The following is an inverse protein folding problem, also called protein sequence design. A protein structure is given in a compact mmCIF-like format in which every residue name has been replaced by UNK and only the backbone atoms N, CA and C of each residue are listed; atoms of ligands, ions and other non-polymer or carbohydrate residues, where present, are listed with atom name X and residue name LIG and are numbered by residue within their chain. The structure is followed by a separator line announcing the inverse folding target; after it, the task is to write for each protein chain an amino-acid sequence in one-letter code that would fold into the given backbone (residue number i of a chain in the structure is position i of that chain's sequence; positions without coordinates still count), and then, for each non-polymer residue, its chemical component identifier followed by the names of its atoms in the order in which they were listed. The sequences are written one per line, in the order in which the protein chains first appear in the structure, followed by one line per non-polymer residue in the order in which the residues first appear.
data_IF_380065040324
#
_entry.id   IF_380065040324
#
_cell.length_a   1.000
_cell.length_b   1.000
_cell.length_c   1.000
_cell.angle_alpha   90.00
_cell.angle_beta   90.00
_cell.angle_gamma   90.00
#
_symmetry.space_group_name_H-M   'P 1'
#
loop_
_entity.id
_entity.type
_entity.pdbx_description
1 polymer ?
#
# COMPACT_ATOMS: atom_id res chain seq x y z
N UNK A 1 -36.29 43.05 -67.32
CA UNK A 1 -35.04 42.71 -66.37
C UNK A 1 -34.91 41.29 -66.07
N UNK A 2 -35.75 40.21 -65.66
CA UNK A 2 -35.58 38.88 -65.61
C UNK A 2 -35.23 38.21 -67.22
N UNK A 3 -35.94 38.28 -67.68
CA UNK A 3 -35.29 37.83 -69.54
C UNK A 3 -34.55 38.45 -69.99
N UNK A 4 -33.58 39.47 -69.75
CA UNK A 4 -31.91 39.54 -70.33
C UNK A 4 -30.84 39.24 -69.18
N UNK A 5 -31.27 38.83 -67.59
CA UNK A 5 -30.33 37.62 -66.77
C UNK A 5 -30.40 36.63 -67.30
N UNK A 6 -31.29 36.03 -67.64
CA UNK A 6 -31.78 34.47 -68.24
C UNK A 6 -31.01 34.12 -69.59
N UNK A 7 -30.63 35.05 -70.26
CA UNK A 7 -29.58 35.19 -71.43
C UNK A 7 -28.03 35.69 -71.44
N UNK A 8 -27.90 36.01 -70.27
CA UNK A 8 -26.26 36.60 -70.43
C UNK A 8 -25.53 35.23 -70.04
N UNK A 9 -24.49 34.98 -71.20
CA UNK A 9 -23.79 33.82 -71.04
C UNK A 9 -22.03 34.57 -71.14
N UNK A 10 -22.21 35.95 -70.18
CA UNK A 10 -20.74 36.26 -70.10
C UNK A 10 -19.97 36.17 -68.98
N UNK A 11 -20.79 35.63 -68.02
CA UNK A 11 -20.17 35.22 -66.38
C UNK A 11 -18.93 33.67 -66.52
N UNK A 12 -17.94 33.49 -65.96
CA UNK A 12 -17.02 32.52 -65.57
C UNK A 12 -18.17 31.59 -64.46
N UNK A 13 -19.47 32.08 -64.24
CA UNK A 13 -19.81 31.40 -62.78
C UNK A 13 -19.88 30.17 -63.08
N UNK A 14 -20.60 29.49 -64.07
CA UNK A 14 -20.50 27.95 -63.90
C UNK A 14 -19.03 26.71 -63.72
N UNK A 15 -18.17 27.73 -64.41
CA UNK A 15 -16.63 27.30 -64.26
C UNK A 15 -16.00 27.37 -62.76
N UNK A 16 -16.45 28.71 -61.88
CA UNK A 16 -16.00 28.67 -60.91
C UNK A 16 -16.73 27.73 -59.56
N UNK A 17 -17.90 27.98 -59.90
CA UNK A 17 -18.97 26.70 -59.07
C UNK A 17 -18.40 25.41 -59.52
N UNK A 18 -18.03 24.82 -60.43
CA UNK A 18 -18.00 23.38 -61.01
C UNK A 18 -16.58 23.37 -60.34
N UNK A 19 -15.39 23.94 -60.34
CA UNK A 19 -14.47 23.83 -59.76
C UNK A 19 -14.60 23.76 -58.05
N UNK A 20 -15.15 24.83 -57.71
CA UNK A 20 -15.96 24.96 -55.94
C UNK A 20 -16.18 23.98 -55.64
N UNK A 21 -17.51 23.45 -56.56
CA UNK A 21 -18.32 22.45 -56.47
C UNK A 21 -17.56 20.98 -55.54
N UNK A 22 -16.31 20.54 -56.01
CA UNK A 22 -15.71 19.41 -56.14
C UNK A 22 -15.01 19.05 -54.74
N UNK A 23 -14.03 20.36 -53.95
CA UNK A 23 -13.78 20.22 -53.03
C UNK A 23 -15.11 20.40 -51.96
N UNK A 24 -15.84 21.04 -52.15
CA UNK A 24 -17.16 21.27 -51.28
C UNK A 24 -17.92 19.85 -50.79
N UNK A 25 -18.03 18.73 -52.12
CA UNK A 25 -18.67 17.32 -52.01
C UNK A 25 -17.60 16.12 -51.11
N UNK A 26 -16.21 16.59 -51.84
CA UNK A 26 -15.17 16.28 -50.68
C UNK A 26 -14.73 16.66 -49.24
N UNK A 27 -15.43 17.49 -49.07
CA UNK A 27 -15.31 17.97 -47.50
C UNK A 27 -16.80 17.74 -46.90
N UNK A 28 -18.04 17.24 -47.32
CA UNK A 28 -18.89 16.51 -46.88
C UNK A 28 -18.20 15.54 -46.88
N UNK A 29 -17.98 14.80 -47.77
CA UNK A 29 -18.09 13.44 -47.83
C UNK A 29 -16.74 13.16 -46.39
N UNK A 30 -16.09 13.89 -46.27
CA UNK A 30 -14.91 13.79 -45.51
C UNK A 30 -15.50 13.73 -44.14
N UNK A 31 -16.71 14.52 -43.72
CA UNK A 31 -17.22 14.46 -42.60
C UNK A 31 -18.43 13.67 -42.26
N UNK A 32 -18.98 13.05 -43.69
CA UNK A 32 -19.42 11.72 -43.23
C UNK A 32 -18.82 10.74 -42.71
N UNK A 33 -17.66 10.40 -43.32
CA UNK A 33 -16.37 9.67 -42.86
C UNK A 33 -15.93 9.16 -42.12
N UNK A 34 -15.78 10.52 -41.50
CA UNK A 34 -15.15 11.19 -40.13
C UNK A 34 -16.44 10.80 -39.29
N UNK A 35 -17.62 10.33 -39.20
CA UNK A 35 -18.60 10.61 -38.43
C UNK A 35 -18.85 9.24 -38.03
N UNK A 36 -18.68 8.73 -39.15
CA UNK A 36 -18.71 7.22 -39.37
C UNK A 36 -17.76 6.37 -38.39
N UNK A 37 -16.18 6.76 -38.42
CA UNK A 37 -15.03 6.49 -37.90
C UNK A 37 -15.24 6.66 -36.51
N UNK A 38 -15.67 7.86 -35.82
CA UNK A 38 -15.53 8.74 -34.83
C UNK A 38 -17.05 7.72 -34.33
N UNK A 39 -18.26 7.51 -34.50
CA UNK A 39 -19.13 6.66 -34.08
C UNK A 39 -18.45 4.90 -33.90
N UNK A 40 -18.19 4.38 -34.59
CA UNK A 40 -17.27 3.13 -34.65
C UNK A 40 -16.29 3.40 -33.65
N UNK A 41 -15.12 4.31 -33.02
CA UNK A 41 -14.23 4.09 -32.12
C UNK A 41 -15.43 4.29 -31.09
N UNK A 42 -15.88 5.24 -30.82
CA UNK A 42 -16.71 5.21 -29.18
C UNK A 42 -17.62 3.95 -28.97
N UNK A 43 -17.85 3.41 -29.88
CA UNK A 43 -18.44 1.80 -29.61
C UNK A 43 -17.08 1.06 -29.42
N UNK A 44 -16.20 1.04 -29.90
CA UNK A 44 -15.07 -0.16 -29.71
C UNK A 44 -14.34 0.23 -28.64
N UNK A 45 -14.76 1.53 -27.72
CA UNK A 45 -14.29 1.88 -26.40
C UNK A 45 -15.01 1.40 -25.42
N UNK A 46 -16.19 1.71 -25.76
CA UNK A 46 -17.16 0.72 -25.08
C UNK A 46 -16.83 -0.35 -24.58
N UNK A 47 -16.90 -1.48 -25.46
CA UNK A 47 -16.82 -2.71 -25.90
C UNK A 47 -14.89 -3.26 -24.85
N UNK A 48 -14.22 -2.35 -25.67
CA UNK A 48 -13.40 -2.56 -24.52
C UNK A 48 -12.63 -2.27 -23.34
N UNK A 49 -14.06 -1.07 -22.83
CA UNK A 49 -13.99 -0.77 -21.22
C UNK A 49 -14.54 -2.42 -20.74
N UNK A 50 -15.71 -2.71 -21.38
CA UNK A 50 -16.11 -4.07 -21.08
C UNK A 50 -15.52 -5.32 -21.09
N UNK A 51 -14.67 -5.41 -22.37
CA UNK A 51 -13.73 -6.72 -22.01
C UNK A 51 -13.17 -6.35 -21.05
N UNK A 52 -12.30 -5.02 -21.04
CA UNK A 52 -11.13 -5.01 -19.98
C UNK A 52 -11.77 -5.18 -18.30
N UNK A 53 -12.72 -4.86 -17.96
CA UNK A 53 -13.51 -5.13 -16.93
C UNK A 53 -13.91 -6.96 -16.70
N UNK A 54 -14.27 -7.39 -18.11
CA UNK A 54 -14.74 -8.75 -17.99
C UNK A 54 -13.35 -9.52 -17.62
N UNK A 55 -12.41 -9.43 -18.27
CA UNK A 55 -10.95 -10.11 -18.12
C UNK A 55 -10.85 -9.76 -16.41
N UNK A 56 -10.70 -9.12 -15.99
CA UNK A 56 -10.48 -8.16 -14.98
C UNK A 56 -11.15 -8.45 -13.53
N UNK A 57 -12.16 -9.33 -14.17
CA UNK A 57 -12.84 -10.25 -12.62
C UNK A 57 -13.03 -11.75 -13.05
N UNK A 58 -11.66 -12.03 -13.83
CA UNK A 58 -11.79 -13.29 -13.87
C UNK A 58 -9.90 -13.55 -12.59
N UNK A 59 -10.62 -14.82 -11.98
CA UNK A 59 -9.57 -14.24 -11.12
C UNK A 59 -8.77 -15.67 -10.89
N UNK A 60 -8.09 -15.51 -12.67
CA UNK A 60 -6.59 -16.50 -12.68
C UNK A 60 -5.30 -15.83 -13.00
N UNK A 61 -4.56 -16.11 -12.29
CA UNK A 61 -3.37 -15.85 -12.76
C UNK A 61 -2.81 -15.79 -14.37
N UNK A 62 -3.38 -17.08 -14.90
CA UNK A 62 -3.07 -17.65 -16.19
C UNK A 62 -3.60 -16.55 -17.43
N UNK A 63 -2.66 -16.09 -17.60
CA UNK A 63 -3.36 -15.12 -18.82
C UNK A 63 -3.96 -15.62 -20.58
N UNK A 64 -4.52 -16.70 -20.05
CA UNK A 64 -5.04 -17.53 -21.23
C UNK A 64 -6.33 -17.73 -20.87
N UNK A 65 -6.65 -17.70 -19.34
CA UNK A 65 -8.23 -17.48 -18.70
C UNK A 65 -8.83 -16.04 -19.20
N UNK A 66 -7.96 -14.80 -18.65
CA UNK A 66 -8.27 -13.49 -18.49
C UNK A 66 -8.47 -13.09 -20.03
N UNK A 67 -7.94 -14.13 -21.11
CA UNK A 67 -7.67 -13.58 -22.66
C UNK A 67 -8.99 -14.34 -23.07
N UNK A 68 -9.31 -15.51 -22.27
CA UNK A 68 -10.87 -15.95 -23.10
C UNK A 68 -11.80 -15.46 -22.09
N UNK A 69 -11.69 -14.46 -21.41
CA UNK A 69 -12.77 -14.33 -20.42
C UNK A 69 -13.57 -12.72 -21.23
N UNK A 70 -12.24 -11.73 -21.56
CA UNK A 70 -11.90 -10.49 -22.45
C UNK A 70 -12.83 -10.79 -23.95
N UNK A 71 -11.87 -11.78 -24.06
CA UNK A 71 -12.41 -12.38 -25.72
C UNK A 71 -14.06 -12.63 -25.91
N UNK A 72 -13.99 -13.57 -25.12
CA UNK A 72 -16.02 -13.93 -25.03
C UNK A 72 -16.59 -12.76 -24.88
N UNK A 73 -16.07 -11.32 -24.32
CA UNK A 73 -17.22 -10.71 -23.80
C UNK A 73 -17.10 -9.72 -25.16
N UNK A 74 -16.14 -9.62 -25.96
CA UNK A 74 -15.08 -8.69 -27.02
C UNK A 74 -16.52 -9.02 -28.04
N UNK A 75 -16.09 -10.88 -28.44
CA UNK A 75 -17.31 -11.50 -29.51
C UNK A 75 -18.86 -11.26 -29.19
N UNK A 76 -19.18 -11.38 -27.80
CA UNK A 76 -20.64 -11.52 -27.60
C UNK A 76 -21.30 -9.98 -28.01
N UNK A 77 -20.27 -9.12 -28.14
CA UNK A 77 -20.45 -7.31 -28.20
C UNK A 77 -20.23 -6.90 -28.93
N UNK A 78 -19.88 -6.99 -29.81
CA UNK A 78 -18.96 -6.29 -31.53
C UNK A 78 -20.26 -6.67 -32.03
N UNK A 79 -20.66 -5.91 -33.07
CA UNK A 79 -21.70 -6.13 -33.83
C UNK A 79 -21.20 -6.59 -35.15
N UNK A 80 -21.46 -7.73 -36.35
CA UNK A 80 -20.67 -8.20 -36.82
C UNK A 80 -20.07 -7.30 -37.84
N UNK A 81 -20.71 -6.03 -38.59
CA UNK A 81 -20.07 -5.28 -39.38
C UNK A 81 -18.75 -4.46 -38.61
N UNK A 82 -18.68 -4.41 -37.68
CA UNK A 82 -17.40 -3.98 -36.71
C UNK A 82 -16.36 -5.31 -36.80
N UNK A 83 -17.11 -6.29 -37.01
CA UNK A 83 -16.50 -7.14 -36.50
C UNK A 83 -15.78 -7.54 -37.82
N UNK A 84 -16.04 -7.46 -38.85
CA UNK A 84 -15.15 -7.58 -40.16
C UNK A 84 -14.07 -6.26 -40.19
N UNK A 85 -13.69 -5.10 -39.60
CA UNK A 85 -13.26 -4.10 -39.67
C UNK A 85 -12.39 -4.39 -38.53
N UNK A 86 -12.42 -5.23 -37.50
CA UNK A 86 -11.28 -5.73 -36.40
C UNK A 86 -9.76 -6.39 -37.18
N UNK A 87 -8.52 -5.30 -36.99
CA UNK A 87 -7.34 -5.94 -37.96
C UNK A 87 -6.77 -6.68 -36.39
N UNK A 88 -6.74 -6.37 -35.54
CA UNK A 88 -6.04 -7.03 -34.40
C UNK A 88 -6.92 -7.01 -32.21
N UNK A 89 -6.81 -7.95 -31.91
CA UNK A 89 -7.07 -7.45 -30.64
C UNK A 89 -5.89 -8.24 -29.51
N UNK A 90 -5.76 -7.10 -28.98
CA UNK A 90 -4.15 -7.69 -27.80
C UNK A 90 -4.76 -7.53 -26.59
N UNK A 91 -4.61 -8.15 -25.68
CA UNK A 91 -5.54 -8.13 -24.10
C UNK A 91 -3.80 -9.30 -23.52
N UNK A 92 -3.42 -8.30 -23.14
CA UNK A 92 -2.16 -8.66 -21.79
C UNK A 92 -2.44 -8.06 -20.53
N UNK A 93 -1.65 -8.59 -19.55
CA UNK A 93 -1.44 -7.80 -18.00
C UNK A 93 0.00 -6.64 -18.42
N UNK A 94 -0.59 -5.51 -17.49
CA UNK A 94 0.49 -4.61 -17.26
C UNK A 94 0.97 -4.92 -16.25
N UNK A 95 2.42 -4.32 -16.21
CA UNK A 95 3.45 -4.26 -15.18
C UNK A 95 2.45 -4.32 -13.58
N UNK A 96 1.61 -3.15 -13.56
CA UNK A 96 0.71 -2.62 -12.50
C UNK A 96 -0.30 -3.95 -12.02
N UNK A 97 -0.46 -5.38 -12.57
CA UNK A 97 -1.16 -6.36 -12.44
C UNK A 97 -2.75 -5.82 -13.07
N UNK A 98 -3.36 -5.02 -14.25
CA UNK A 98 -4.18 -4.59 -15.06
C UNK A 98 -3.96 -5.42 -16.25
N UNK A 99 -5.15 -5.79 -16.59
CA UNK A 99 -6.02 -6.06 -17.62
C UNK A 99 -6.07 -5.67 -18.71
N UNK A 100 -5.27 -5.16 -19.86
CA UNK A 100 -5.31 -4.22 -20.68
C UNK A 100 -5.62 -4.67 -21.99
N UNK A 101 -6.47 -4.21 -22.54
CA UNK A 101 -7.32 -4.22 -23.89
C UNK A 101 -6.91 -3.15 -25.02
N UNK A 102 -6.21 -3.96 -26.31
CA UNK A 102 -6.77 -2.89 -27.42
C UNK A 102 -6.93 -3.57 -28.35
N UNK A 103 -8.23 -2.63 -29.00
CA UNK A 103 -8.75 -3.29 -30.30
C UNK A 103 -8.16 -2.56 -31.44
N UNK A 104 -7.56 -2.78 -32.45
CA UNK A 104 -7.06 -2.22 -33.91
C UNK A 104 -8.00 -2.46 -34.92
N UNK A 105 -8.62 -1.94 -35.81
CA UNK A 105 -10.05 -1.43 -36.59
C UNK A 105 -9.42 -0.19 -38.00
N UNK A 106 -10.32 -0.49 -38.61
CA UNK A 106 -10.00 0.07 -39.97
C UNK A 106 -11.22 0.19 -40.63
N UNK A 107 -12.03 1.55 -40.20
CA UNK A 107 -13.67 1.92 -41.27
C UNK A 107 -13.33 2.30 -42.63
N UNK A 108 -13.90 1.27 -43.50
CA UNK A 108 -14.04 1.51 -45.14
C UNK A 108 -14.79 3.05 -45.54
N UNK A 109 -14.55 4.01 -45.91
CA UNK A 109 -14.83 5.40 -46.43
C UNK A 109 -15.44 5.00 -47.85
N UNK A 110 -16.42 5.91 -47.95
CA UNK A 110 -17.58 5.48 -49.07
C UNK A 110 -17.14 6.76 -49.40
N UNK A 111 -17.51 8.24 -49.15
CA UNK A 111 -17.16 9.49 -49.78
C UNK A 111 -15.64 9.93 -50.29
N UNK A 112 -15.00 9.69 -49.73
CA UNK A 112 -13.02 10.17 -49.59
C UNK A 112 -12.68 9.04 -50.20
N UNK A 113 -13.41 7.89 -51.06
CA UNK A 113 -12.60 7.21 -51.58
C UNK A 113 -12.13 7.40 -52.81
N UNK A 114 -12.83 8.48 -53.36
CA UNK A 114 -12.89 9.34 -54.42
C UNK A 114 -11.87 9.89 -54.57
N UNK A 115 -11.27 10.10 -53.61
CA UNK A 115 -9.73 11.25 -53.60
C UNK A 115 -8.64 9.90 -52.92
N UNK A 116 -9.24 8.80 -52.85
CA UNK A 116 -7.85 8.35 -52.76
C UNK A 116 -7.89 7.70 -51.19
N UNK A 117 -8.36 8.15 -50.29
CA UNK A 117 -8.33 7.59 -49.00
C UNK A 117 -9.76 6.77 -48.98
N UNK A 118 -9.18 5.19 -48.62
CA UNK A 118 -10.04 4.39 -48.68
C UNK A 118 -10.18 3.67 -47.25
N UNK A 119 -9.93 3.93 -46.54
CA UNK A 119 -9.78 3.27 -45.45
C UNK A 119 -9.08 4.50 -43.89
N UNK A 120 -9.84 4.37 -42.92
CA UNK A 120 -9.39 5.17 -41.74
C UNK A 120 -9.44 3.95 -40.79
N UNK A 121 -7.71 3.84 -40.04
CA UNK A 121 -7.64 3.17 -39.05
C UNK A 121 -8.53 4.05 -37.42
N UNK A 122 -9.05 2.90 -36.62
CA UNK A 122 -9.24 3.18 -35.49
C UNK A 122 -8.49 2.57 -34.58
N UNK A 123 -8.31 2.85 -33.30
CA UNK A 123 -7.22 1.85 -32.19
C UNK A 123 -7.85 2.76 -31.03
N UNK A 124 -8.43 1.64 -30.14
CA UNK A 124 -8.95 1.44 -28.71
C UNK A 124 -8.11 1.05 -27.90
N UNK A 125 -7.84 1.91 -26.66
CA UNK A 125 -6.91 0.77 -25.26
C UNK A 125 -7.92 1.53 -24.21
N UNK A 126 -8.30 0.03 -23.70
CA UNK A 126 -8.59 0.24 -22.14
C UNK A 126 -7.80 -0.11 -21.01
N UNK A 127 -7.72 0.13 -19.73
CA UNK A 127 -7.05 -0.57 -19.20
C UNK A 127 -7.85 -0.54 -17.67
N UNK A 128 -7.90 -1.66 -16.84
CA UNK A 128 -8.59 -1.84 -15.67
C UNK A 128 -7.79 -2.56 -14.53
N UNK A 129 -7.72 -2.09 -13.45
CA UNK A 129 -7.34 -2.82 -12.36
C UNK A 129 -7.87 -4.29 -12.03
N UNK A 130 -6.62 -4.93 -12.26
CA UNK A 130 -7.43 -6.71 -11.91
C UNK A 130 -7.68 -6.24 -10.21
N UNK A 131 -8.58 -6.86 -9.15
CA UNK A 131 -8.76 -6.95 -7.92
C UNK A 131 -7.05 -7.77 -7.50
N UNK A 132 -6.12 -7.29 -6.82
CA UNK A 132 -5.38 -7.98 -6.36
C UNK A 132 -6.15 -8.58 -5.19
N UNK A 133 -5.84 -9.75 -5.12
CA UNK A 133 -5.91 -10.19 -3.58
C UNK A 133 -4.87 -9.37 -2.55
N UNK A 134 -5.05 -8.14 -2.65
CA UNK A 134 -3.90 -7.27 -1.96
C UNK A 134 -3.55 -8.34 -0.88
N UNK A 135 -2.36 -8.08 -0.55
CA UNK A 135 -1.44 -8.42 0.16
C UNK A 135 -0.91 -7.21 1.31
N UNK A 136 -1.24 -8.06 2.16
CA UNK A 136 -1.22 -6.80 3.67
C UNK A 136 -0.12 -6.94 4.74
N UNK A 137 0.86 -6.11 4.86
CA UNK A 137 1.57 -6.97 6.20
C UNK A 137 1.60 -6.12 7.32
N UNK A 138 1.25 -6.05 8.57
CA UNK A 138 1.01 -5.25 9.08
C UNK A 138 1.72 -5.48 10.48
N UNK A 139 2.79 -4.59 11.49
CA UNK A 139 3.29 -4.79 12.22
C UNK A 139 2.51 -4.13 13.24
N UNK A 140 2.02 -4.44 14.63
CA UNK A 140 1.82 -4.04 15.44
C UNK A 140 2.47 -3.77 16.91
N UNK A 141 2.97 -2.68 16.60
CA UNK A 141 3.73 -2.24 17.67
C UNK A 141 3.25 -1.33 18.84
N UNK A 142 3.24 -2.36 20.00
CA UNK A 142 2.25 -1.63 20.88
C UNK A 142 2.67 -1.81 22.36
N UNK A 143 2.94 -0.46 23.00
CA UNK A 143 3.43 -0.06 24.02
C UNK A 143 2.80 -1.24 25.23
N UNK A 144 3.54 -2.20 25.96
CA UNK A 144 3.23 -2.75 26.90
C UNK A 144 3.82 -2.31 28.49
N UNK A 145 4.44 -0.82 28.85
CA UNK A 145 5.20 -0.40 29.91
C UNK A 145 4.35 -0.24 30.85
N UNK A 146 4.81 -0.04 31.88
CA UNK A 146 4.09 0.32 33.59
C UNK A 146 2.62 1.22 33.54
N UNK A 147 2.87 2.35 32.76
CA UNK A 147 1.73 3.51 32.49
C UNK A 147 0.54 2.64 32.04
N UNK A 148 0.88 1.65 30.89
CA UNK A 148 -0.47 0.72 30.64
C UNK A 148 -1.10 0.06 31.15
N UNK A 149 -0.34 -0.45 32.86
CA UNK A 149 -1.28 -1.07 33.43
C UNK A 149 -3.39 -0.80 33.93
N UNK A 150 -3.51 -2.08 33.78
CA UNK A 150 -5.14 -1.79 34.44
C UNK A 150 -6.10 -1.98 33.24
N UNK A 151 -6.37 -0.87 33.11
CA UNK A 151 -7.52 -0.90 31.61
C UNK A 151 -7.25 -0.25 30.56
N UNK A 152 -6.41 0.42 30.51
CA UNK A 152 -5.37 0.83 29.15
C UNK A 152 -5.02 -0.19 28.09
N UNK A 153 -4.14 -1.40 28.90
CA UNK A 153 -3.97 -2.12 28.38
C UNK A 153 -5.04 -3.18 27.96
N UNK A 154 -6.02 -3.71 28.94
CA UNK A 154 -7.00 -4.08 28.42
C UNK A 154 -7.73 -3.79 27.07
N UNK A 155 -7.69 -2.25 26.78
CA UNK A 155 -8.93 -1.71 25.96
C UNK A 155 -7.62 -1.73 24.74
N UNK A 156 -6.57 -1.63 24.35
CA UNK A 156 -5.19 -1.84 23.59
C UNK A 156 -5.30 -3.25 23.05
N UNK A 157 -5.64 -4.14 23.95
CA UNK A 157 -5.97 -5.52 23.87
C UNK A 157 -7.07 -5.82 22.85
N UNK A 158 -7.90 -5.37 23.57
CA UNK A 158 -9.51 -5.48 22.60
C UNK A 158 -9.22 -4.85 21.68
N UNK A 159 -9.28 -4.07 21.25
CA UNK A 159 -9.06 -2.98 19.70
C UNK A 159 -8.07 -3.84 18.86
N UNK A 160 -6.77 -4.26 19.15
CA UNK A 160 -5.99 -4.67 18.15
C UNK A 160 -6.38 -6.19 17.85
N UNK A 161 -6.97 -7.10 18.48
CA UNK A 161 -7.47 -8.16 18.51
C UNK A 161 -8.49 -7.92 17.18
N UNK A 162 -9.50 -7.32 18.16
CA UNK A 162 -10.54 -7.39 17.05
C UNK A 162 -10.07 -6.75 15.70
N UNK A 163 -9.28 -5.85 15.43
CA UNK A 163 -7.93 -5.18 14.06
C UNK A 163 -7.78 -7.10 13.53
N UNK A 164 -7.06 -7.68 14.26
CA UNK A 164 -7.10 -8.71 13.29
C UNK A 164 -7.99 -9.68 12.64
N UNK A 165 -9.25 -10.26 14.27
CA UNK A 165 -10.25 -10.51 13.22
C UNK A 165 -10.55 -10.29 12.61
N UNK A 166 -11.34 -8.48 12.42
CA UNK A 166 -11.85 -8.02 11.25
C UNK A 166 -11.40 -8.18 9.81
N UNK A 167 -10.13 -7.80 10.17
CA UNK A 167 -8.94 -8.17 8.51
C UNK A 167 -9.16 -9.39 8.44
N UNK A 168 -8.79 -10.30 9.15
CA UNK A 168 -8.74 -11.78 8.57
C UNK A 168 -9.53 -12.40 8.35
N UNK A 169 -11.00 -11.90 8.49
CA UNK A 169 -12.10 -12.31 8.12
C UNK A 169 -12.43 -12.61 6.07
N UNK A 170 -12.03 -11.16 6.22
CA UNK A 170 -12.56 -10.67 4.39
C UNK A 170 -10.97 -11.51 3.73
N UNK A 171 -11.74 -12.60 3.27
CA UNK A 171 -11.22 -14.05 2.43
C UNK A 171 -10.26 -13.66 0.94
N UNK A 172 -10.67 -12.15 0.43
CA UNK A 172 -10.22 -11.56 -0.86
C UNK A 172 -8.63 -10.85 -0.46
N UNK A 173 -7.78 -10.73 0.65
CA UNK A 173 -6.77 -10.15 1.23
C UNK A 173 -6.49 -11.37 2.03
N UNK A 174 -4.91 -11.01 1.62
CA UNK A 174 -4.07 -12.05 2.31
C UNK A 174 -3.30 -11.28 3.16
N UNK A 175 -3.82 -11.50 4.29
CA UNK A 175 -2.96 -10.44 5.28
C UNK A 175 -2.04 -11.61 6.37
N UNK A 176 -0.87 -10.22 6.70
CA UNK A 176 -0.44 -11.23 7.74
C UNK A 176 -0.03 -10.12 8.80
N UNK A 177 0.23 -10.50 10.56
CA UNK A 177 0.65 -9.72 11.38
C UNK A 177 1.50 -10.13 11.85
N UNK A 178 2.45 -9.00 12.50
CA UNK A 178 3.20 -9.50 13.74
C UNK A 178 3.02 -8.39 15.00
N UNK A 179 3.19 -8.91 15.72
CA UNK A 179 3.04 -8.38 17.30
C UNK A 179 4.72 -8.02 17.71
N UNK A 180 4.64 -6.55 17.98
CA UNK A 180 5.64 -6.06 18.79
C UNK A 180 5.38 -5.37 19.56
N UNK A 181 5.46 -6.08 20.72
CA UNK A 181 5.48 -5.75 22.58
C UNK A 181 6.23 -4.78 22.77
N UNK A 182 6.54 -3.77 22.98
CA UNK A 182 7.91 -2.95 23.71
C UNK A 182 7.95 -1.93 25.18
N UNK A 183 8.26 -2.31 26.13
CA UNK A 183 8.56 -1.35 27.10
C UNK A 183 10.19 -0.76 27.15
N UNK A 184 10.90 -0.97 27.84
CA UNK A 184 12.58 -0.34 28.17
C UNK A 184 13.41 -1.37 27.17
N UNK A 185 12.96 -2.86 26.74
CA UNK A 185 13.03 -3.50 25.70
C UNK A 185 12.56 -4.69 25.27
N UNK A 186 12.69 -4.90 23.69
CA UNK A 186 11.89 -6.01 22.99
C UNK A 186 12.33 -7.19 23.48
N UNK A 187 11.86 -7.90 23.79
CA UNK A 187 11.77 -9.90 23.47
C UNK A 187 11.54 -10.51 22.51
N UNK A 188 12.94 -11.12 21.55
CA UNK A 188 12.95 -11.60 20.19
C UNK A 188 12.55 -12.99 20.26
N UNK A 189 12.39 -13.83 21.46
CA UNK A 189 12.15 -15.16 21.97
C UNK A 189 13.58 -15.79 22.21
N UNK A 190 13.95 -16.48 23.34
CA UNK A 190 14.97 -17.33 23.42
C UNK A 190 15.50 -18.25 22.33
N UNK A 191 14.61 -18.79 21.26
CA UNK A 191 15.01 -19.40 19.78
C UNK A 191 15.84 -18.73 19.08
N UNK A 192 15.61 -17.85 19.03
CA UNK A 192 17.10 -16.75 18.67
C UNK A 192 18.66 -16.96 18.66
N UNK A 193 18.53 -17.44 19.96
CA UNK A 193 20.16 -17.37 20.75
C UNK A 193 21.33 -17.74 19.84
N UNK A 194 21.21 -18.96 18.88
CA UNK A 194 22.22 -19.00 17.85
C UNK A 194 21.93 -17.98 16.70
N UNK A 195 21.12 -16.95 16.54
CA UNK A 195 20.88 -16.67 15.54
C UNK A 195 22.11 -15.75 15.00
N UNK A 196 22.71 -15.71 13.77
CA UNK A 196 23.77 -14.84 12.93
C UNK A 196 24.03 -13.59 13.15
N UNK A 197 23.02 -12.83 13.21
CA UNK A 197 22.55 -11.44 13.78
C UNK A 197 22.26 -11.24 15.25
N UNK A 198 22.73 -12.31 15.91
CA UNK A 198 22.55 -12.02 17.05
C UNK A 198 24.07 -11.75 18.13
N UNK A 199 24.19 -10.75 18.99
CA UNK A 199 25.66 -10.60 19.78
C UNK A 199 25.64 -11.67 20.93
N UNK A 200 25.74 -12.42 21.18
CA UNK A 200 26.03 -13.21 22.57
C UNK A 200 26.89 -12.98 23.69
N UNK A 201 27.68 -12.09 23.37
CA UNK A 201 28.77 -11.50 24.27
C UNK A 201 28.75 -11.05 25.46
N UNK A 202 27.60 -10.71 26.08
CA UNK A 202 27.09 -9.39 27.03
C UNK A 202 25.91 -10.92 28.20
N UNK A 203 25.57 -12.08 27.43
CA UNK A 203 25.00 -12.70 28.18
C UNK A 203 25.60 -13.66 28.77
N UNK A 204 25.09 -14.20 30.22
CA UNK A 204 26.19 -15.06 30.95
C UNK A 204 25.76 -16.58 30.64
N UNK A 205 25.23 -16.95 30.27
CA UNK A 205 24.33 -18.26 29.33
C UNK A 205 23.92 -18.29 28.31
N UNK A 206 24.04 -18.66 26.97
CA UNK A 206 22.84 -18.61 26.02
C UNK A 206 21.76 -20.14 26.24
N UNK A 207 22.11 -20.63 27.68
CA UNK A 207 20.65 -21.70 27.92
C UNK A 207 19.55 -21.11 28.63
N UNK A 208 20.16 -19.48 29.08
CA UNK A 208 19.23 -19.27 30.36
C UNK A 208 18.57 -18.12 29.83
N UNK A 209 18.94 -17.42 28.38
CA UNK A 209 18.52 -15.81 28.02
C UNK A 209 17.18 -16.06 27.63
N UNK A 210 16.98 -15.31 28.05
CA UNK A 210 15.49 -14.86 28.07
C UNK A 210 14.52 -13.96 26.56
N UNK A 211 15.16 -13.64 25.60
CA UNK A 211 15.58 -13.42 24.66
C UNK A 211 15.75 -11.75 24.62
N UNK A 212 15.83 -11.60 25.67
CA UNK A 212 15.82 -9.59 25.19
C UNK A 212 17.05 -9.36 24.71
N UNK A 213 16.64 -8.26 24.14
CA UNK A 213 17.85 -7.42 23.24
C UNK A 213 18.12 -6.26 23.58
N UNK A 214 19.33 -5.77 23.50
CA UNK A 214 19.05 -3.82 23.72
C UNK A 214 19.51 -3.42 22.25
N UNK A 215 19.51 -2.22 22.73
CA UNK A 215 19.87 -1.18 20.91
C UNK A 215 21.41 -1.56 20.56
N UNK A 216 21.52 -1.46 19.27
CA UNK A 216 22.07 -1.14 18.14
C UNK A 216 23.08 0.03 18.60
N UNK A 217 24.37 0.61 18.36
CA UNK A 217 25.12 1.94 18.93
C UNK A 217 24.37 2.85 17.79
N UNK A 218 24.77 4.22 18.52
CA UNK A 218 23.65 5.19 17.90
C UNK A 218 23.33 5.49 16.90
N UNK A 219 24.66 5.35 15.48
CA UNK A 219 23.99 5.45 14.23
C UNK A 219 23.31 4.03 13.68
N UNK A 220 23.70 3.14 14.40
CA UNK A 220 22.90 1.73 14.06
C UNK A 220 21.82 1.20 14.57
N UNK A 221 21.49 1.77 15.62
CA UNK A 221 19.92 2.17 16.40
C UNK A 221 18.66 2.70 15.80
N UNK A 222 19.18 3.44 14.72
CA UNK A 222 17.84 4.05 13.60
C UNK A 222 17.77 3.24 12.23
N UNK A 223 18.80 2.27 11.68
CA UNK A 223 18.73 1.37 10.37
C UNK A 223 18.32 -0.20 11.21
N UNK A 224 17.95 -0.73 9.50
CA UNK A 224 17.57 -2.04 9.56
C UNK A 224 18.95 -2.79 8.31
N UNK A 225 19.40 -2.83 8.77
CA UNK A 225 21.17 -3.37 7.52
C UNK A 225 21.97 -3.68 8.57
N UNK A 226 22.85 -4.22 8.27
CA UNK A 226 24.76 -5.04 8.85
C UNK A 226 24.35 -5.85 9.74
N UNK A 227 23.69 -6.65 9.76
CA UNK A 227 23.53 -7.57 10.85
C UNK A 227 24.53 -8.56 11.21
N UNK A 228 25.40 -8.48 9.76
CA UNK A 228 26.26 -9.61 9.49
C UNK A 228 27.51 -9.31 10.32
N UNK A 229 27.78 -7.86 10.55
CA UNK A 229 29.14 -7.39 10.89
C UNK A 229 28.81 -6.43 12.41
N UNK A 230 27.37 -5.83 12.46
CA UNK A 230 27.08 -5.41 13.57
C UNK A 230 25.89 -5.79 14.28
N UNK A 231 26.17 -6.84 14.71
CA UNK A 231 24.79 -7.63 15.37
C UNK A 231 24.04 -7.40 16.36
N UNK A 232 23.02 -7.17 16.54
CA UNK A 232 21.88 -7.09 17.70
C UNK A 232 22.33 -7.64 19.56
N UNK A 233 23.11 -6.96 20.36
CA UNK A 233 23.20 -7.35 21.51
C UNK A 233 22.43 -8.20 22.36
N UNK A 234 22.22 -9.10 22.82
CA UNK A 234 21.46 -10.08 23.30
C UNK A 234 21.65 -9.17 24.88
N UNK A 235 20.85 -9.20 25.54
CA UNK A 235 21.04 -8.77 27.18
C UNK A 235 20.29 -9.77 27.85
N UNK A 236 21.25 -9.64 29.24
CA UNK A 236 20.55 -10.50 30.55
C UNK A 236 19.86 -9.25 31.81
N UNK A 237 18.89 -9.52 31.56
CA UNK A 237 17.75 -8.17 32.12
C UNK A 237 16.52 -8.95 32.98
N UNK A 238 16.07 -8.27 34.16
CA UNK A 238 15.71 -9.29 35.32
C UNK A 238 14.01 -9.68 34.76
N UNK A 239 13.60 -8.28 33.95
CA UNK A 239 12.15 -8.29 33.40
C UNK A 239 12.79 -8.49 32.05
N UNK A 240 12.17 -9.97 30.97
CA UNK A 240 12.27 -9.82 29.50
C UNK A 240 10.60 -9.94 29.33
N UNK A 241 10.35 -8.98 28.57
CA UNK A 241 8.44 -8.90 28.21
C UNK A 241 8.06 -10.15 27.21
N UNK A 242 7.09 -9.93 27.04
CA UNK A 242 6.09 -11.23 26.18
C UNK A 242 7.11 -11.43 24.72
N UNK A 243 7.54 -11.90 24.03
CA UNK A 243 8.27 -11.88 23.04
C UNK A 243 7.20 -11.52 21.61
N UNK A 244 8.62 -11.58 20.55
CA UNK A 244 7.47 -10.89 19.42
C UNK A 244 7.26 -11.90 18.88
N UNK A 245 6.06 -11.92 18.49
CA UNK A 245 5.22 -12.75 17.11
C UNK A 245 5.38 -11.99 16.19
N UNK A 246 6.26 -13.04 15.28
CA UNK A 246 7.14 -12.69 14.07
C UNK A 246 5.45 -12.60 12.72
N UNK A 247 5.79 -12.12 11.66
CA UNK A 247 5.04 -12.03 10.50
C UNK A 247 3.92 -12.87 10.26
N UNK A 248 2.60 -13.56 10.85
CA UNK A 248 2.16 -14.49 10.33
C UNK A 248 0.39 -14.70 9.86
N UNK A 249 0.29 -15.28 8.87
CA UNK A 249 -1.19 -15.66 8.66
C UNK A 249 -2.18 -16.81 9.51
N UNK A 250 -1.21 -17.08 10.68
CA UNK A 250 -1.88 -17.77 12.11
C UNK A 250 -2.55 -16.49 12.70
N UNK A 251 -3.61 -16.24 12.23
CA UNK A 251 -4.30 -14.85 13.39
C UNK A 251 -4.44 -15.44 14.68
N UNK A 252 -4.58 -16.69 15.03
CA UNK A 252 -5.05 -17.26 16.28
C UNK A 252 -4.01 -17.04 17.09
N UNK A 253 -2.89 -16.74 16.50
CA UNK A 253 -1.32 -16.90 17.20
C UNK A 253 -1.06 -15.74 17.64
N UNK A 254 -0.96 -14.59 16.83
CA UNK A 254 -1.29 -13.29 16.70
C UNK A 254 -2.04 -12.95 18.24
N UNK A 255 -3.16 -13.63 18.23
CA UNK A 255 -4.28 -12.64 18.73
C UNK A 255 -4.35 -13.32 20.74
N UNK A 256 -3.85 -14.64 20.50
CA UNK A 256 -3.18 -15.03 21.54
C UNK A 256 -1.83 -14.59 22.48
N UNK A 257 -0.94 -13.97 21.19
CA UNK A 257 0.39 -13.13 21.98
C UNK A 257 -0.43 -11.86 22.08
N UNK A 258 -1.25 -11.29 21.60
CA UNK A 258 -1.73 -9.95 21.81
C UNK A 258 -2.62 -10.17 23.27
N UNK A 259 -3.47 -11.25 23.39
CA UNK A 259 -3.85 -10.95 25.13
C UNK A 259 -3.09 -11.70 26.18
N UNK A 260 -1.96 -12.23 25.83
CA UNK A 260 -1.04 -12.52 26.95
C UNK A 260 0.00 -11.81 27.12
N UNK A 261 0.04 -10.06 26.64
CA UNK A 261 0.91 -9.22 26.77
C UNK A 261 0.70 -8.52 28.63
N UNK A 262 1.39 -8.00 29.06
CA UNK A 262 1.60 -7.70 30.85
C UNK A 262 2.26 -6.34 30.27
N UNK A 263 1.67 -5.26 31.03
CA UNK A 263 2.10 -4.18 31.67
C UNK A 263 3.46 -3.78 32.62
N UNK A 264 4.77 -3.33 31.86
CA UNK A 264 5.70 -3.60 33.03
C UNK A 264 7.05 -2.61 32.59
N UNK A 265 7.69 -2.15 33.24
CA UNK A 265 9.48 -1.36 32.87
C UNK A 265 9.01 0.09 32.65
N UNK A 266 9.86 0.52 32.27
CA UNK A 266 9.97 2.04 31.36
C UNK A 266 9.63 1.74 29.84
N UNK A 267 9.59 3.49 29.47
CA UNK A 267 9.43 3.60 28.25
C UNK A 267 10.55 3.65 26.79
N UNK A 268 11.04 2.93 26.01
CA UNK A 268 12.09 3.37 25.37
C UNK A 268 10.94 3.39 23.65
N UNK A 269 10.35 4.21 22.93
CA UNK A 269 9.84 3.63 22.13
C UNK A 269 10.91 3.32 20.30
N UNK A 270 12.20 3.95 20.46
CA UNK A 270 12.60 3.63 19.49
C UNK A 270 13.35 2.13 19.30
N UNK A 271 12.64 1.69 20.79
CA UNK A 271 13.07 0.09 20.61
C UNK A 271 12.00 -1.17 20.12
N UNK A 272 10.73 -0.33 20.15
CA UNK A 272 9.38 -0.60 19.42
C UNK A 272 9.50 -0.73 17.82
N UNK A 273 9.69 0.97 17.62
CA UNK A 273 9.74 1.17 16.12
C UNK A 273 10.93 0.39 15.32
N UNK A 274 12.07 0.13 15.90
CA UNK A 274 13.24 -0.55 15.19
C UNK A 274 12.95 -2.05 15.10
N UNK A 275 12.00 -2.34 15.74
CA UNK A 275 11.51 -4.36 15.76
C UNK A 275 10.31 -4.19 14.85
N UNK A 276 9.60 -3.01 14.67
CA UNK A 276 8.92 -3.05 13.95
C UNK A 276 8.82 -2.96 12.50
N UNK A 277 10.08 -1.80 12.31
CA UNK A 277 10.49 -1.96 10.69
C UNK A 277 10.96 -3.53 10.63
N UNK A 278 12.00 -3.99 11.64
CA UNK A 278 13.02 -5.66 11.40
C UNK A 278 11.82 -6.46 11.23
N UNK A 279 10.74 -6.58 11.69
CA UNK A 279 9.84 -7.99 11.40
C UNK A 279 8.72 -7.60 10.02
N UNK A 280 8.97 -6.37 9.82
CA UNK A 280 8.17 -6.30 8.29
C UNK A 280 9.39 -6.44 7.31
N UNK A 281 10.64 -6.60 7.99
CA UNK A 281 11.41 -6.85 6.33
C UNK A 281 11.99 -7.86 5.94
N UNK A 282 12.55 -7.67 4.84
CA UNK A 282 12.72 -9.59 3.95
C UNK A 282 14.21 -10.45 4.66
N UNK A 283 14.84 -9.89 5.08
CA UNK A 283 15.84 -10.05 5.81
C UNK A 283 15.87 -10.61 7.70
N UNK A 284 17.00 -10.82 7.69
CA UNK A 284 17.21 -10.66 9.05
C UNK A 284 17.05 -9.13 9.92
N UNK A 285 16.15 -9.59 10.81
CA UNK A 285 16.03 -10.71 11.87
C UNK A 285 14.89 -11.68 11.71
N UNK A 286 13.96 -11.74 11.21
CA UNK A 286 12.68 -12.16 10.96
C UNK A 286 12.92 -12.05 9.05
N UNK A 287 12.40 -13.48 8.66
CA UNK A 287 12.68 -13.71 7.59
C UNK A 287 11.39 -13.41 6.70
N UNK A 288 10.27 -13.42 7.42
CA UNK A 288 8.98 -13.38 7.01
C UNK A 288 8.06 -12.60 6.61
N UNK A 289 8.64 -11.49 6.66
CA UNK A 289 8.17 -10.64 5.20
C UNK A 289 8.78 -10.34 3.99
N UNK A 290 7.36 -9.87 2.76
CA UNK A 290 7.93 -9.91 1.63
C UNK A 290 9.13 -8.60 1.26
N UNK A 291 9.55 -8.94 0.08
CA UNK A 291 10.40 -7.42 -0.41
C UNK A 291 9.54 -6.17 -0.43
N UNK A 292 10.32 -4.93 -0.27
CA UNK A 292 9.94 -3.74 -0.07
C UNK A 292 8.97 -3.70 -1.70
N UNK A 293 7.52 -3.22 -1.72
CA UNK A 293 7.32 -2.69 -2.85
C UNK A 293 7.67 -0.78 -3.02
N UNK A 294 7.59 -0.35 -3.97
CA UNK A 294 7.84 0.75 -3.95
C UNK A 294 6.83 1.68 -4.10
N UNK A 295 5.49 0.77 -4.37
CA UNK A 295 4.06 1.42 -4.46
C UNK A 295 3.39 1.38 -3.00
N UNK A 296 4.06 0.90 -2.56
CA UNK A 296 3.63 0.08 -1.12
C UNK A 296 2.18 -0.79 -1.59
N UNK A 297 2.06 -1.23 -2.55
CA UNK A 297 0.63 -1.72 -3.07
C UNK A 297 0.32 -3.98 -2.89
N UNK A 298 1.37 -4.40 -2.89
CA UNK A 298 1.73 -6.03 -3.33
C UNK A 298 3.02 -6.43 -2.59
N UNK A 299 3.15 -6.51 -1.23
CA UNK A 299 2.44 -6.00 0.35
C UNK A 299 1.75 -4.72 -0.08
N UNK A 300 0.93 -4.06 1.11
CA UNK A 300 0.89 -2.85 1.67
C UNK A 300 1.59 -3.35 2.70
N UNK A 301 2.67 -2.92 3.42
CA UNK A 301 3.12 -2.84 4.43
C UNK A 301 3.16 -1.34 5.48
N UNK A 302 2.28 -1.86 6.62
CA UNK A 302 2.02 -0.82 7.42
C UNK A 302 2.34 -1.47 9.00
N UNK A 303 3.01 -0.32 9.46
CA UNK A 303 3.64 -0.10 10.93
C UNK A 303 2.65 0.79 11.99
N UNK A 304 1.77 -0.10 12.73
CA UNK A 304 0.71 0.79 13.96
C UNK A 304 1.56 0.48 15.11
N UNK A 305 1.82 1.75 15.30
CA UNK A 305 2.60 2.12 16.76
C UNK A 305 1.52 2.73 17.54
N UNK A 306 1.40 2.35 18.72
CA UNK A 306 0.54 2.99 20.06
C UNK A 306 1.27 3.18 21.35
N UNK A 307 1.34 4.29 21.91
CA UNK A 307 1.95 4.71 23.08
C UNK A 307 1.14 5.55 23.86
N UNK A 308 1.38 5.59 25.51
CA UNK A 308 0.45 6.14 26.12
C UNK A 308 1.51 7.12 26.57
N UNK A 309 2.40 7.37 26.65
CA UNK A 309 3.71 8.36 27.11
C UNK A 309 4.50 8.42 26.28
N UNK A 310 5.50 9.09 27.21
CA UNK A 310 6.64 9.76 26.52
C UNK A 310 7.88 8.55 26.69
N UNK A 311 9.05 8.97 26.03
CA UNK A 311 10.25 7.92 26.45
C UNK A 311 10.46 8.41 27.55
N UNK A 312 10.96 7.74 28.58
CA UNK A 312 11.46 7.61 29.89
C UNK A 312 13.03 6.64 30.11
N UNK A 313 13.29 6.49 28.80
CA UNK A 313 14.58 6.03 28.93
C UNK A 313 15.74 6.87 27.82
N UNK A 314 16.53 6.46 27.90
CA UNK A 314 17.82 6.83 27.36
C UNK A 314 18.80 5.77 26.70
N UNK A 315 19.88 5.69 25.65
CA UNK A 315 20.86 5.00 25.10
C UNK A 315 22.22 5.30 25.80
N UNK A 316 21.95 6.51 26.24
CA UNK A 316 23.61 6.72 26.63
C UNK A 316 24.70 5.90 27.56
N UNK A 317 24.32 4.80 28.03
CA UNK A 317 24.30 3.47 28.67
C UNK A 317 24.77 2.08 27.29
N UNK A 318 25.18 2.07 26.29
CA UNK A 318 24.79 1.24 25.19
C UNK A 318 25.45 0.23 25.79
N UNK A 319 24.46 -1.00 25.67
CA UNK A 319 23.56 -1.42 24.53
C UNK A 319 22.68 -1.45 25.28
N UNK A 320 22.74 -0.90 27.04
CA UNK A 320 21.64 -0.80 28.07
C UNK A 320 20.67 0.27 27.92
N UNK A 321 19.73 0.40 28.21
CA UNK A 321 18.78 1.61 28.49
C UNK A 321 18.50 2.24 29.88
N UNK A 322 19.29 3.25 30.46
CA UNK A 322 19.25 3.78 31.37
C UNK A 322 17.67 5.07 31.85
N UNK A 323 17.41 4.81 32.70
CA UNK A 323 16.07 5.64 33.16
C UNK A 323 16.90 7.14 33.03
N UNK A 324 16.54 8.03 32.64
CA UNK A 324 16.66 9.63 32.66
C UNK A 324 16.17 10.07 34.08
N UNK A 325 15.29 9.63 34.66
CA UNK A 325 15.09 10.15 35.86
C UNK A 325 13.98 9.10 36.74
N UNK A 326 14.00 7.89 36.70
CA UNK A 326 13.38 6.84 36.76
C UNK A 326 12.58 6.54 35.94
N UNK A 327 11.00 5.70 35.97
CA UNK A 327 10.45 5.58 35.05
C UNK A 327 9.06 6.59 34.85
N UNK A 328 9.72 7.60 35.44
CA UNK A 328 8.91 8.92 35.48
C UNK A 328 9.08 10.15 35.18
N UNK A 329 10.78 9.99 35.22
CA UNK A 329 11.98 11.05 34.71
C UNK A 329 11.73 11.91 33.93
N UNK A 330 11.45 12.70 33.02
CA UNK A 330 11.56 13.28 32.15
C UNK A 330 12.90 14.33 31.46
N UNK A 331 13.62 13.67 32.33
CA UNK A 331 15.14 14.33 31.91
C UNK A 331 15.97 14.00 30.75
N UNK A 332 16.88 14.36 30.01
CA UNK A 332 17.74 13.39 29.47
C UNK A 332 16.76 12.68 27.80
N UNK A 333 16.06 12.72 27.69
CA UNK A 333 15.00 11.95 26.55
C UNK A 333 14.81 12.14 25.05
N UNK A 334 15.30 13.88 25.30
CA UNK A 334 15.56 14.25 24.06
C UNK A 334 16.03 13.48 22.71
N UNK A 335 17.29 12.81 23.04
CA UNK A 335 18.09 12.07 21.88
C UNK A 335 17.08 10.64 21.72
N UNK A 336 16.30 9.87 22.30
CA UNK A 336 15.25 8.87 22.38
C UNK A 336 14.07 9.61 21.31
N UNK A 337 13.70 10.50 21.63
CA UNK A 337 12.70 11.62 20.62
C UNK A 337 12.96 12.11 19.65
N UNK A 338 14.62 11.77 19.09
CA UNK A 338 15.05 12.17 18.07
C UNK A 338 15.47 11.16 17.27
N UNK A 339 15.85 9.91 17.81
CA UNK A 339 15.66 8.72 17.27
C UNK A 339 14.12 8.04 16.88
N UNK A 340 13.36 8.32 17.71
CA UNK A 340 11.97 8.08 17.24
C UNK A 340 11.86 8.75 15.54
N UNK A 341 12.24 9.87 15.57
CA UNK A 341 11.43 10.78 14.52
C UNK A 341 12.21 10.59 13.52
N UNK A 342 13.97 9.52 13.46
CA UNK A 342 15.25 9.40 12.57
C UNK A 342 14.47 8.10 12.06
N UNK A 343 14.23 6.90 12.86
CA UNK A 343 13.54 5.97 12.92
C UNK A 343 12.40 6.03 11.82
N UNK A 344 11.24 6.54 11.88
CA UNK A 344 10.52 6.51 11.46
C UNK A 344 10.36 7.56 9.82
N UNK A 345 11.10 8.62 10.06
CA UNK A 345 11.77 8.89 8.61
C UNK A 345 12.06 7.94 7.90
N UNK A 346 12.94 6.53 8.48
CA UNK A 346 14.29 5.70 7.43
C UNK A 346 12.62 4.68 7.52
N UNK A 347 11.63 4.36 8.22
CA UNK A 347 10.28 3.92 7.72
C UNK A 347 9.87 4.18 6.56
N UNK A 348 9.79 5.49 6.55
CA UNK A 348 8.96 6.07 5.65
C UNK A 348 9.53 5.94 4.37
N UNK A 349 10.77 5.75 3.95
CA UNK A 349 11.97 5.79 3.20
C UNK A 349 11.95 4.40 2.52
N UNK A 350 11.51 3.62 3.42
CA UNK A 350 10.74 2.20 2.74
C UNK A 350 9.59 1.80 2.08
N UNK A 351 8.50 3.28 1.85
CA UNK A 351 7.55 3.25 1.93
C UNK A 351 6.25 2.37 2.47
N UNK A 352 7.08 2.25 3.47
CA UNK A 352 5.93 1.84 5.07
C UNK A 352 5.10 2.59 4.97
N UNK A 353 3.86 2.68 5.09
CA UNK A 353 2.77 3.08 6.04
C UNK A 353 2.76 3.20 7.34
N UNK A 354 2.74 4.49 8.28
CA UNK A 354 3.19 4.44 9.65
C UNK A 354 1.65 5.14 10.19
N UNK A 355 1.19 4.35 10.99
CA UNK A 355 -0.32 4.63 11.89
C UNK A 355 -0.06 5.40 13.24
N UNK A 356 -0.25 6.22 13.94
CA UNK A 356 0.72 6.21 15.80
C UNK A 356 -0.66 6.10 15.90
N UNK A 357 -0.58 6.04 17.22
CA UNK A 357 -1.75 6.50 18.65
C UNK A 357 -1.17 6.84 19.33
N UNK A 358 -1.97 7.97 19.94
CA UNK A 358 -1.42 8.84 20.89
C UNK A 358 -2.69 8.12 22.15
N UNK A 359 -2.51 7.23 22.76
CA UNK A 359 -3.55 7.10 24.15
C UNK A 359 -3.49 7.13 25.50
N UNK A 360 -4.62 7.96 25.61
CA UNK A 360 -4.46 9.12 26.85
C UNK A 360 -2.99 9.74 27.26
N UNK A 361 -2.81 10.55 26.30
CA UNK A 361 -1.69 11.47 26.53
C UNK A 361 -1.91 12.79 26.90
N UNK A 362 -1.96 13.42 27.81
CA UNK A 362 -1.89 15.03 27.84
C UNK A 362 -0.72 15.80 27.44
N UNK A 363 0.89 15.39 27.56
CA UNK A 363 1.62 16.11 26.63
C UNK A 363 1.45 16.56 25.36
N UNK A 364 1.78 17.89 25.06
CA UNK A 364 1.99 18.07 23.32
C UNK A 364 3.07 18.24 23.38
N UNK A 365 4.38 17.88 23.30
CA UNK A 365 5.29 17.50 22.86
C UNK A 365 5.23 15.66 22.25
N UNK A 366 4.67 14.76 23.31
CA UNK A 366 4.46 13.74 22.83
C UNK A 366 3.67 13.54 21.74
N UNK A 367 2.76 14.06 21.45
CA UNK A 367 1.63 14.05 20.56
C UNK A 367 2.56 14.40 19.53
N UNK A 368 3.32 16.00 19.14
CA UNK A 368 4.06 15.89 18.69
C UNK A 368 5.24 14.99 17.77
N UNK A 369 5.65 14.34 18.48
CA UNK A 369 6.60 12.99 18.40
C UNK A 369 5.92 11.95 17.76
N UNK A 370 4.78 11.66 18.16
CA UNK A 370 4.03 10.59 17.28
C UNK A 370 3.31 11.11 16.44
N UNK A 371 2.58 12.38 15.97
CA UNK A 371 1.95 12.71 15.16
C UNK A 371 3.08 13.06 13.75
N UNK A 372 4.41 13.52 14.16
CA UNK A 372 5.20 13.70 13.32
C UNK A 372 6.04 12.26 12.57
N UNK A 373 5.78 11.30 13.58
CA UNK A 373 6.24 9.92 12.69
C UNK A 373 5.02 9.30 12.39
N UNK A 374 3.81 9.35 11.90
CA UNK A 374 2.95 9.22 11.18
C UNK A 374 3.18 9.37 9.79
N UNK A 375 2.55 8.45 8.65
CA UNK A 375 2.53 8.59 7.25
C UNK A 375 2.01 10.22 6.74
N UNK A 376 0.68 10.61 7.43
CA UNK A 376 0.39 11.63 6.95
C UNK A 376 -0.85 12.01 8.06
N UNK A 377 -1.42 13.14 8.40
CA UNK A 377 -2.09 13.78 9.42
C UNK A 377 -3.45 12.78 9.69
N UNK A 378 -3.84 11.94 8.59
CA UNK A 378 -5.12 10.69 8.46
C UNK A 378 -4.43 9.61 9.24
N UNK A 379 -2.86 9.14 9.39
CA UNK A 379 -2.51 8.36 9.94
C UNK A 379 -2.18 8.27 11.50
N UNK A 380 -2.35 9.15 11.70
CA UNK A 380 -2.41 10.15 13.16
C UNK A 380 -3.52 10.15 14.07
N UNK A 381 -3.88 9.13 15.27
CA UNK A 381 -5.13 9.30 16.17
C UNK A 381 -4.76 9.99 17.35
N UNK A 382 -5.49 10.63 18.04
CA UNK A 382 -5.43 11.14 19.25
C UNK A 382 -6.60 10.71 19.98
N UNK A 383 -6.20 9.59 20.90
CA UNK A 383 -7.38 8.82 22.10
C UNK A 383 -6.98 9.08 23.19
N UNK A 384 -8.27 10.09 23.91
CA UNK A 384 -8.35 10.18 24.98
C UNK A 384 -8.89 9.45 25.74
N UNK A 385 -9.53 8.28 25.54
CA UNK A 385 -10.46 7.26 26.37
C UNK A 385 -10.56 6.09 25.57
N UNK A 386 -11.21 5.07 25.96
CA UNK A 386 -11.16 3.66 25.00
C UNK A 386 -12.13 3.84 24.03
N UNK A 387 -13.16 4.35 23.82
CA UNK A 387 -13.89 4.62 22.99
C UNK A 387 -13.36 5.22 21.79
N UNK A 388 -12.81 6.52 22.12
CA UNK A 388 -12.13 6.59 21.02
C UNK A 388 -10.83 5.79 20.41
N UNK A 389 -10.50 5.30 21.23
CA UNK A 389 -9.01 4.22 20.92
C UNK A 389 -9.74 3.14 19.84
N UNK A 390 -10.88 2.44 20.17
CA UNK A 390 -11.85 1.85 19.33
C UNK A 390 -12.33 2.36 18.08
N UNK A 391 -12.45 3.68 17.88
CA UNK A 391 -13.22 4.35 16.47
C UNK A 391 -11.43 4.47 16.02
N UNK A 392 -10.69 4.92 16.54
CA UNK A 392 -9.21 4.97 15.74
C UNK A 392 -8.59 3.83 15.13
N UNK A 393 -8.96 2.46 15.80
CA UNK A 393 -8.57 1.04 15.34
C UNK A 393 -9.53 0.74 13.92
N UNK A 394 -11.06 1.27 14.42
CA UNK A 394 -12.13 0.72 13.41
C UNK A 394 -11.85 1.63 12.02
N UNK A 395 -10.83 2.63 12.07
CA UNK A 395 -10.75 3.35 11.07
C UNK A 395 -9.42 2.89 10.34
N UNK A 396 -8.60 2.70 10.98
CA UNK A 396 -7.29 1.79 10.54
C UNK A 396 -7.64 0.45 9.81
N UNK A 397 -8.80 -0.47 9.98
CA UNK A 397 -9.68 -1.55 9.92
C UNK A 397 -10.06 -1.19 8.56
N UNK A 398 -11.01 0.17 8.21
CA UNK A 398 -11.53 0.20 7.01
C UNK A 398 -10.75 0.55 6.27
N UNK A 399 -9.41 1.10 6.11
CA UNK A 399 -8.42 1.73 5.53
C UNK A 399 -8.03 0.14 4.86
N UNK A 400 -7.58 -0.81 5.74
CA UNK A 400 -6.57 -1.80 5.21
C UNK A 400 -7.88 -2.84 4.56
N UNK A 401 -9.22 -2.74 4.47
CA UNK A 401 -10.09 -3.49 3.53
C UNK A 401 -10.47 -2.84 2.08
N UNK A 402 -9.94 -1.54 2.19
CA UNK A 402 -10.16 -0.51 0.63
C UNK A 402 -9.10 -1.02 -0.30
N UNK A 403 -8.37 -1.89 -0.32
CA UNK A 403 -7.44 -2.43 -1.32
C UNK A 403 -7.88 -2.18 -2.74
N UNK A 404 -8.87 -1.80 -3.45
CA UNK A 404 -9.70 -2.16 -4.34
C UNK A 404 -9.97 -1.20 -5.46
N UNK A 405 -9.03 0.10 -4.74
CA UNK A 405 -9.38 1.46 -4.80
C UNK A 405 -8.30 2.29 -4.99
N UNK A 406 -7.11 2.04 -5.70
CA UNK A 406 -6.19 2.99 -6.44
C UNK A 406 -6.60 3.87 -7.53
N UNK A 407 -7.40 4.64 -7.76
CA UNK A 407 -8.11 5.45 -8.85
C UNK A 407 -6.58 5.56 -10.27
#
# INVERSE_FOLDING_TARGET
MFSRFLHDRSGAVALIFGLAFIPLVVGVGAAIDYSRASSAHSHLQEVADAAALAGARENSEDLAAVKAAAQNYIDANVPPQLRSQMKRVDIAFTADNAVRVVIDGSVETTLTNVVGIREMDISVASEVMRGSKGSLEVALVLDNTGSMRGQKLASLKDVATKLVDDVSSNKDLKAKFALVPFAEYVNVGPAMVNASWLDTSLIASKSTWKGCVGSRGDALNITDDNYATKKIPALDVPKCGKSISPLSDRFSEVTSAISSMSADSCTYIPAGLAWGWRVLSPGAPFGEGAAYDAANRDPRKVLVLLSDGANTMTTDNFPYHMPGSGCSGKESINKSDEYVKKICENVKRQNIEIFTVAFEVDDNNIKNVLQGCASSDSNYFDASNSQELAAAFQQMTASFQDIRISR
#
